data_IF_433781876020
#
_entry.id   IF_433781876020
#
_cell.length_a   1.000
_cell.length_b   1.000
_cell.length_c   1.000
_cell.angle_alpha   90.00
_cell.angle_beta   90.00
_cell.angle_gamma   90.00
#
_symmetry.space_group_name_H-M   'P 1'
#
loop_
_entity.id
_entity.type
_entity.pdbx_description
1 polymer ?
#
# COMPACT_ATOMS: atom_id res chain seq x y z
N UNK A 1 8.11 5.10 7.51
CA UNK A 1 7.15 6.72 8.52
C UNK A 1 7.80 7.90 7.77
N UNK A 2 8.79 8.28 7.74
CA UNK A 2 9.48 9.90 7.51
C UNK A 2 8.39 9.75 5.97
N UNK A 3 8.52 9.11 5.09
CA UNK A 3 8.01 9.74 3.64
C UNK A 3 6.55 9.62 3.98
N UNK A 4 6.03 8.72 4.46
CA UNK A 4 4.60 8.92 4.72
C UNK A 4 3.96 10.00 4.89
N UNK A 5 4.79 10.71 6.12
CA UNK A 5 4.43 11.96 7.05
C UNK A 5 4.54 12.92 5.98
N UNK A 6 5.60 13.57 5.44
CA UNK A 6 6.06 13.90 4.93
C UNK A 6 4.97 14.24 3.54
N UNK A 7 4.11 13.17 2.67
CA UNK A 7 3.02 13.10 1.71
C UNK A 7 2.10 13.49 2.56
N UNK A 8 1.53 13.08 3.35
CA UNK A 8 0.83 13.57 4.39
C UNK A 8 0.88 15.47 4.62
N UNK A 9 2.33 15.80 5.20
CA UNK A 9 2.30 17.43 5.21
C UNK A 9 2.23 17.89 3.76
N UNK A 10 2.52 17.55 3.51
CA UNK A 10 1.95 18.37 1.46
C UNK A 10 1.34 18.32 1.19
N UNK A 11 0.67 17.40 1.61
CA UNK A 11 -0.87 17.59 0.32
C UNK A 11 -1.65 18.10 1.42
N UNK A 12 -1.58 18.54 2.92
CA UNK A 12 -2.18 19.69 3.65
C UNK A 12 -2.09 20.49 3.48
N UNK A 13 -0.51 21.06 3.28
CA UNK A 13 -0.20 22.35 2.35
C UNK A 13 -0.74 22.39 1.84
N UNK A 14 -0.73 21.78 0.56
CA UNK A 14 -1.13 22.20 -1.05
C UNK A 14 -2.61 22.15 -1.06
N UNK A 15 -3.61 21.66 -0.23
CA UNK A 15 -5.09 22.18 0.12
C UNK A 15 -5.08 23.38 0.63
N UNK A 16 -3.82 23.84 1.64
CA UNK A 16 -4.38 24.77 2.46
C UNK A 16 -4.31 25.61 1.63
N UNK A 17 -3.59 25.98 0.18
CA UNK A 17 -3.27 27.26 -0.72
C UNK A 17 -4.54 26.87 -1.78
N UNK A 18 -5.93 25.89 -1.53
CA UNK A 18 -6.48 26.15 -2.56
C UNK A 18 -6.80 24.90 -3.61
N UNK A 19 -6.12 23.90 -3.53
CA UNK A 19 -5.68 22.57 -4.73
C UNK A 19 -6.62 21.96 -3.93
N UNK A 20 -7.58 21.14 -4.13
CA UNK A 20 -8.66 20.80 -3.99
C UNK A 20 -8.66 19.56 -5.17
N UNK A 21 -7.88 19.06 -5.92
CA UNK A 21 -7.60 18.01 -6.94
C UNK A 21 -6.81 17.36 -7.21
N UNK A 22 -6.46 16.40 -7.43
CA UNK A 22 -5.48 15.29 -8.14
C UNK A 22 -4.64 14.42 -6.85
N UNK A 23 -3.72 14.28 -6.81
CA UNK A 23 -2.67 13.08 -6.17
C UNK A 23 -1.29 13.55 -5.68
N UNK A 24 -0.82 13.42 -4.65
CA UNK A 24 0.27 13.17 -4.48
C UNK A 24 0.88 11.88 -4.34
N UNK A 25 2.44 11.55 -5.21
CA UNK A 25 2.60 9.98 -4.30
C UNK A 25 4.16 10.20 -4.34
N UNK A 26 4.39 9.09 -4.10
CA UNK A 26 5.64 8.89 -3.83
C UNK A 26 6.34 7.45 -3.94
N UNK A 27 7.28 7.62 -4.24
CA UNK A 27 8.16 5.87 -4.62
C UNK A 27 8.34 5.06 -3.97
N UNK A 28 7.84 5.20 -2.72
CA UNK A 28 8.16 4.31 -1.51
C UNK A 28 7.02 3.96 -1.20
N UNK A 29 5.55 3.79 -2.08
CA UNK A 29 4.31 3.85 -2.43
C UNK A 29 2.99 4.46 -1.31
N UNK A 30 3.53 5.71 -1.01
CA UNK A 30 2.51 6.71 -0.51
C UNK A 30 1.95 7.41 -1.56
N UNK A 31 0.31 7.46 -1.25
CA UNK A 31 -0.33 8.27 -2.06
C UNK A 31 -1.19 8.89 -1.31
N UNK A 32 -1.32 10.20 -1.38
CA UNK A 32 -2.48 11.19 -1.06
C UNK A 32 -3.63 11.89 -1.90
N UNK A 33 -4.97 11.70 -2.34
CA UNK A 33 -5.43 12.13 -2.90
C UNK A 33 -6.07 13.27 -1.89
N UNK A 34 -6.21 14.85 -2.80
CA UNK A 34 -6.00 15.97 -2.88
C UNK A 34 -7.76 16.56 -2.26
N UNK A 35 -9.08 15.36 -2.93
CA UNK A 35 -10.25 15.33 -2.97
C UNK A 35 -10.57 15.17 -1.57
N UNK A 36 -11.62 15.79 -0.66
CA UNK A 36 -11.81 15.98 0.35
C UNK A 36 -13.82 15.64 0.51
N UNK A 37 -14.08 16.07 -0.79
CA UNK A 37 -15.33 15.74 -1.19
C UNK A 37 -16.15 14.09 -1.03
N UNK A 38 -14.92 13.59 -1.31
CA UNK A 38 -15.34 11.83 -1.23
C UNK A 38 -15.88 11.36 -2.75
N UNK A 39 -16.32 12.42 -3.64
CA UNK A 39 -17.07 11.94 -5.09
C UNK A 39 -15.55 11.69 -5.81
N UNK A 40 -14.78 11.91 -5.94
CA UNK A 40 -13.50 11.24 -7.04
C UNK A 40 -13.30 10.23 -7.15
N UNK A 41 -13.54 9.37 -8.00
CA UNK A 41 -12.85 8.16 -8.23
C UNK A 41 -11.50 8.68 -8.45
N UNK A 42 -10.31 7.50 -8.23
CA UNK A 42 -9.45 7.16 -8.52
C UNK A 42 -8.55 5.92 -9.47
N UNK A 43 -8.15 5.73 -9.98
CA UNK A 43 -8.21 4.20 -10.67
C UNK A 43 -6.52 4.03 -10.88
N UNK A 44 -6.18 3.31 -10.28
CA UNK A 44 -4.88 2.10 -9.73
C UNK A 44 -4.32 0.81 -10.92
N UNK A 45 -3.64 0.98 -11.31
CA UNK A 45 -2.85 -0.45 -11.91
C UNK A 45 -2.48 -1.12 -11.11
N UNK A 46 -3.51 -2.63 -11.14
CA UNK A 46 -3.03 -3.73 -9.89
C UNK A 46 -2.35 -4.32 -10.40
N UNK A 47 -1.10 -5.02 -10.48
CA UNK A 47 0.22 -5.50 -10.46
C UNK A 47 0.43 -6.18 -9.05
N UNK A 48 1.09 -7.25 -9.57
CA UNK A 48 1.94 -7.95 -8.61
C UNK A 48 3.31 -8.73 -8.93
N UNK A 49 4.17 -8.46 -8.11
CA UNK A 49 6.25 -8.96 -9.11
C UNK A 49 5.70 -10.95 -8.68
N UNK A 50 5.81 -11.22 -9.26
CA UNK A 50 6.17 -12.96 -9.64
C UNK A 50 7.35 -13.59 -10.23
N UNK A 51 8.26 -13.48 -9.09
CA UNK A 51 9.93 -13.67 -9.77
C UNK A 51 10.27 -12.22 -10.41
N UNK A 52 10.74 -12.11 -11.41
CA UNK A 52 11.48 -10.93 -11.65
C UNK A 52 10.21 -10.47 -12.90
N UNK A 53 8.77 -11.15 -13.12
CA UNK A 53 8.01 -10.34 -13.77
C UNK A 53 6.84 -9.74 -13.15
N UNK A 54 6.31 -8.91 -13.71
CA UNK A 54 5.18 -8.04 -13.39
C UNK A 54 3.84 -8.81 -13.97
N UNK A 55 3.40 -9.34 -13.28
CA UNK A 55 2.01 -9.64 -13.63
C UNK A 55 0.57 -8.30 -13.35
N UNK A 56 -0.15 -8.21 -14.31
CA UNK A 56 -1.00 -6.81 -14.49
C UNK A 56 -2.74 -7.94 -14.11
N UNK A 57 -2.88 -7.15 -13.10
CA UNK A 57 -4.36 -7.88 -12.49
C UNK A 57 -5.42 -6.96 -12.93
N UNK A 58 -5.29 -5.87 -13.88
CA UNK A 58 -6.27 -4.95 -13.71
C UNK A 58 -6.23 -3.56 -13.66
N UNK A 59 -7.31 -2.76 -13.58
CA UNK A 59 -6.88 -1.50 -12.71
C UNK A 59 -8.03 -1.11 -11.71
N UNK A 60 -8.05 -0.68 -10.45
CA UNK A 60 -8.55 -1.13 -9.38
C UNK A 60 -9.00 0.44 -9.52
N UNK A 61 -10.73 0.91 -8.94
CA UNK A 61 -11.36 1.77 -8.99
C UNK A 61 -11.67 2.07 -7.44
N UNK A 62 -11.07 3.18 -6.62
CA UNK A 62 -11.34 3.84 -5.14
C UNK A 62 -12.10 5.33 -5.74
N UNK A 63 -13.25 5.06 -4.79
CA UNK A 63 -14.27 6.35 -4.22
C UNK A 63 -13.98 6.74 -3.07
N UNK A 64 -13.65 7.94 -3.59
CA UNK A 64 -12.98 8.37 -2.30
C UNK A 64 -11.62 8.39 -1.17
N UNK A 65 -10.78 7.69 -1.95
CA UNK A 65 -9.86 7.46 -0.93
C UNK A 65 -9.06 8.63 -0.51
N UNK A 66 -8.85 8.89 0.88
CA UNK A 66 -7.80 9.85 1.61
C UNK A 66 -6.25 9.97 0.83
N UNK A 67 -6.21 8.42 1.49
CA UNK A 67 -4.73 7.84 1.22
C UNK A 67 -4.46 6.55 1.07
N UNK A 68 -3.59 5.79 0.31
CA UNK A 68 -3.47 4.64 -0.24
C UNK A 68 -1.79 4.64 0.43
N UNK A 69 -1.33 3.12 0.77
CA UNK A 69 -0.14 2.82 1.21
C UNK A 69 0.05 1.09 0.30
N UNK A 70 0.96 1.10 -0.36
CA UNK A 70 1.54 -0.15 -1.12
C UNK A 70 2.62 -0.42 0.00
N UNK A 71 2.29 -1.82 0.54
CA UNK A 71 3.40 -2.71 0.86
C UNK A 71 4.14 -3.22 -0.03
N UNK A 72 5.32 -3.58 -0.34
CA UNK A 72 5.98 -4.77 -1.06
C UNK A 72 6.51 -5.51 -0.36
N UNK A 73 7.08 -6.97 -0.82
CA UNK A 73 8.23 -7.79 -0.37
C UNK A 73 9.20 -7.78 -1.47
N UNK A 74 9.89 -7.27 -0.90
CA UNK A 74 11.07 -7.04 -1.96
C UNK A 74 12.24 -8.37 -2.20
N UNK A 75 12.08 -8.83 -3.22
CA UNK A 75 13.02 -9.81 -3.61
C UNK A 75 14.34 -9.47 -4.09
N UNK A 76 15.72 -10.91 -3.65
CA UNK A 76 16.94 -10.49 -4.24
C UNK A 76 17.01 -10.32 -6.16
N UNK A 77 17.30 -9.28 -6.43
CA UNK A 77 17.14 -9.26 -8.00
C UNK A 77 16.28 -8.61 -8.37
N UNK A 78 15.50 -7.50 -7.63
CA UNK A 78 14.29 -6.75 -7.66
C UNK A 78 15.36 -5.58 -8.70
N UNK A 79 14.44 -4.91 -9.45
CA UNK A 79 14.87 -3.50 -10.20
C UNK A 79 14.67 -2.64 -9.20
N UNK A 80 13.77 -2.86 -7.76
CA UNK A 80 13.81 -1.75 -7.11
C UNK A 80 15.13 -1.59 -6.17
N UNK A 81 16.33 -1.77 -6.31
CA UNK A 81 17.50 -1.94 -5.60
C UNK A 81 17.55 -0.67 -4.36
N UNK A 82 17.53 0.62 -4.89
CA UNK A 82 17.44 1.57 -4.37
C UNK A 82 16.28 1.00 -2.95
N UNK A 83 15.68 0.51 -2.71
CA UNK A 83 14.49 -0.08 -1.36
C UNK A 83 14.84 -1.19 -0.65
N UNK A 84 15.88 -1.54 -1.22
CA UNK A 84 16.72 -3.09 -0.35
C UNK A 84 18.35 -2.73 -0.12
N UNK A 85 18.53 -3.60 0.85
CA UNK A 85 20.23 -3.53 0.92
C UNK A 85 20.41 -5.49 0.82
N UNK A 86 21.01 -5.39 -0.04
CA UNK A 86 21.64 -7.18 0.08
C UNK A 86 23.00 -7.07 0.50
N UNK A 87 23.35 -8.57 1.91
CA UNK A 87 24.24 -8.46 2.26
C UNK A 87 25.76 -9.20 0.88
N UNK A 88 26.50 -9.32 1.32
CA UNK A 88 27.24 -10.99 0.35
C UNK A 88 26.63 -12.15 1.14
N UNK A 89 26.05 -12.41 1.79
CA UNK A 89 25.83 -13.72 2.59
C UNK A 89 24.02 -14.15 1.66
N UNK A 90 23.82 -13.01 1.25
CA UNK A 90 23.01 -13.04 0.83
C UNK A 90 21.18 -12.81 1.28
N UNK A 91 22.04 -12.28 2.51
CA UNK A 91 21.02 -11.40 3.80
C UNK A 91 20.00 -10.00 3.50
N UNK A 92 18.87 -9.68 2.73
CA UNK A 92 18.20 -8.77 2.59
C UNK A 92 17.74 -7.81 4.09
N UNK A 93 17.71 -6.38 3.77
CA UNK A 93 17.16 -5.55 4.31
C UNK A 93 16.27 -4.42 3.89
N UNK A 94 15.39 -4.41 4.12
CA UNK A 94 14.24 -3.17 3.40
C UNK A 94 13.61 -2.69 4.73
N UNK A 95 12.97 -1.69 4.47
CA UNK A 95 12.06 -0.90 5.59
C UNK A 95 11.43 -1.23 6.35
N UNK A 96 11.25 -2.31 6.30
CA UNK A 96 10.02 -3.05 7.62
C UNK A 96 10.53 -4.35 8.53
N UNK A 97 11.57 -3.92 9.17
CA UNK A 97 11.71 -4.03 9.85
C UNK A 97 11.42 -4.85 11.13
N UNK A 98 11.03 -5.82 11.35
CA UNK A 98 10.29 -6.10 12.93
C UNK A 98 11.25 -5.19 13.93
N UNK A 99 10.61 -4.75 15.12
CA UNK A 99 11.33 -4.49 16.24
C UNK A 99 11.38 -5.40 17.36
N UNK A 100 10.95 -6.39 17.04
CA UNK A 100 10.79 -7.62 18.15
C UNK A 100 12.31 -8.41 17.69
N UNK A 101 12.42 -8.49 16.97
CA UNK A 101 13.82 -9.67 16.13
C UNK A 101 14.86 -8.89 15.29
N UNK A 102 14.23 -7.91 14.72
CA UNK A 102 14.99 -7.21 14.30
C UNK A 102 15.47 -7.51 12.12
N UNK A 103 14.51 -8.75 12.34
CA UNK A 103 14.15 -9.59 10.96
C UNK A 103 13.19 -8.60 10.02
N UNK A 104 13.07 -8.95 8.83
CA UNK A 104 12.08 -8.70 7.78
C UNK A 104 11.27 -9.60 7.75
N UNK A 105 10.00 -9.11 8.01
CA UNK A 105 8.71 -9.89 7.85
C UNK A 105 8.06 -9.65 6.88
N UNK A 106 7.58 -10.63 6.06
CA UNK A 106 6.42 -9.83 5.21
C UNK A 106 5.15 -11.26 4.69
N UNK A 107 4.21 -10.67 5.40
CA UNK A 107 3.18 -11.77 5.57
C UNK A 107 2.40 -12.03 3.89
N UNK A 108 2.76 -10.79 2.93
CA UNK A 108 2.38 -11.18 1.71
C UNK A 108 3.18 -10.69 0.31
N UNK A 109 3.26 -10.93 -0.30
CA UNK A 109 4.12 -10.32 -1.41
C UNK A 109 4.04 -8.91 -1.90
N UNK A 110 2.73 -8.72 -1.87
CA UNK A 110 2.09 -6.88 -1.63
C UNK A 110 0.76 -6.82 -0.77
N UNK A 111 0.80 -5.83 -0.19
CA UNK A 111 -0.49 -5.68 0.64
C UNK A 111 -0.80 -4.33 0.22
N UNK A 112 -2.12 -4.07 -0.53
CA UNK A 112 -2.30 -2.29 -0.24
C UNK A 112 -3.44 -2.07 0.62
N UNK A 113 -3.43 -0.87 1.12
CA UNK A 113 -4.26 -0.19 2.43
C UNK A 113 -4.49 0.70 2.03
N UNK A 114 -5.65 1.37 2.04
CA UNK A 114 -6.23 3.24 2.04
C UNK A 114 -7.74 2.85 2.51
N UNK A 115 -7.48 4.31 3.12
CA UNK A 115 -8.38 4.56 3.98
C UNK A 115 -9.70 6.30 2.97
N UNK A 116 -10.46 6.50 3.36
CA UNK A 116 -11.00 7.84 2.89
C UNK A 116 -11.14 8.41 4.29
N UNK A 117 -10.62 8.21 5.64
CA UNK A 117 -10.79 9.53 6.79
C UNK A 117 -8.44 9.27 7.37
N UNK A 118 -7.95 8.38 6.89
CA UNK A 118 -6.90 8.98 7.51
C UNK A 118 -5.52 9.09 6.57
N UNK A 119 -4.69 9.83 7.11
CA UNK A 119 -3.26 9.75 6.23
C UNK A 119 -3.11 8.83 5.78
N UNK A 120 -1.70 8.93 5.04
CA UNK A 120 -0.74 7.41 5.05
C UNK A 120 0.09 7.12 6.07
N UNK A 121 0.35 8.25 7.05
CA UNK A 121 1.50 8.06 8.39
C UNK A 121 0.75 6.95 8.74
N UNK A 122 -1.05 7.16 9.26
CA UNK A 122 -1.99 6.63 10.41
C UNK A 122 -2.27 5.07 9.72
N UNK A 123 -2.36 5.25 8.07
CA UNK A 123 -2.50 3.63 7.64
C UNK A 123 -1.45 3.19 7.58
N UNK A 124 -0.44 3.61 7.46
CA UNK A 124 0.90 2.58 7.12
C UNK A 124 0.91 2.32 9.09
N UNK A 125 0.82 2.93 9.53
CA UNK A 125 1.06 2.58 11.51
C UNK A 125 -0.25 1.53 11.80
N UNK A 126 -1.47 1.67 11.13
CA UNK A 126 -1.88 1.12 11.55
C UNK A 126 -1.99 -0.66 11.41
N UNK A 127 -1.41 -0.76 9.68
CA UNK A 127 -1.26 -1.69 9.42
C UNK A 127 0.27 -2.26 8.85
N UNK A 128 0.89 -1.72 9.51
CA UNK A 128 2.31 -2.83 9.92
C UNK A 128 2.64 -3.60 10.23
N UNK A 129 1.76 -4.00 11.35
CA UNK A 129 2.16 -4.81 12.12
C UNK A 129 1.51 -6.32 11.68
N UNK A 130 0.31 -6.07 10.75
CA UNK A 130 -0.50 -6.64 9.93
C UNK A 130 0.70 -7.46 8.44
N UNK A 131 1.30 -6.58 8.20
CA UNK A 131 1.83 -6.78 7.04
C UNK A 131 3.38 -7.85 7.63
N UNK A 132 3.96 -7.26 8.73
CA UNK A 132 5.01 -7.89 9.65
C UNK A 132 4.66 -9.31 10.12
N UNK A 133 3.26 -9.57 10.50
CA UNK A 133 2.80 -10.86 10.28
C UNK A 133 2.58 -11.98 9.77
N UNK A 134 2.90 -13.20 10.01
CA UNK A 134 3.08 -14.27 9.11
C UNK A 134 3.06 -15.49 9.98
N UNK A 135 1.59 -15.87 9.64
CA UNK A 135 0.86 -15.95 8.25
C UNK A 135 -0.73 -14.46 8.29
N UNK A 136 -0.62 -13.85 6.79
CA UNK A 136 -1.36 -12.63 7.12
C UNK A 136 -2.69 -13.55 7.84
N UNK A 137 -3.29 -12.53 8.39
CA UNK A 137 -4.63 -12.69 9.50
C UNK A 137 -5.64 -12.08 8.81
N UNK A 138 -6.62 -12.97 8.27
CA UNK A 138 -7.61 -12.44 7.57
C UNK A 138 -8.20 -11.78 8.62
N UNK A 139 -8.50 -12.25 9.83
CA UNK A 139 -9.56 -11.43 11.06
C UNK A 139 -8.31 -10.04 11.12
N UNK A 140 -7.51 -9.84 10.97
CA UNK A 140 -6.79 -8.82 11.65
C UNK A 140 -7.10 -7.91 10.64
N UNK A 141 -7.22 -7.74 9.18
CA UNK A 141 -7.56 -6.87 7.92
C UNK A 141 -8.79 -6.65 8.28
N UNK A 142 -9.94 -7.73 8.97
CA UNK A 142 -11.21 -7.29 9.22
C UNK A 142 -10.84 -6.11 10.09
N UNK A 143 -10.52 -6.24 11.21
CA UNK A 143 -10.21 -5.44 12.26
C UNK A 143 -9.94 -3.79 11.64
N UNK A 144 -9.29 -4.04 10.98
CA UNK A 144 -8.45 -2.47 10.22
C UNK A 144 -9.79 -2.48 9.49
N UNK A 145 -10.75 -2.98 8.47
CA UNK A 145 -11.85 -2.56 8.16
C UNK A 145 -13.02 -2.01 8.86
N UNK A 146 -12.91 -2.66 9.68
CA UNK A 146 -14.41 -1.64 11.17
C UNK A 146 -13.41 -0.51 11.58
N UNK A 147 -12.33 0.16 11.40
CA UNK A 147 -11.41 1.16 11.15
C UNK A 147 -11.65 1.91 10.09
N UNK A 148 -12.38 1.58 9.51
CA UNK A 148 -12.39 1.91 8.15
C UNK A 148 -10.74 2.52 7.32
N UNK A 149 -9.91 1.52 7.59
CA UNK A 149 -8.74 1.06 6.88
C UNK A 149 -8.90 -0.29 6.03
N UNK A 150 -8.74 0.05 4.57
CA UNK A 150 -9.37 -1.38 3.70
C UNK A 150 -8.13 -1.81 3.52
N UNK A 151 -8.36 -3.16 2.81
CA UNK A 151 -6.46 -4.18 2.66
C UNK A 151 -7.69 -4.45 1.09
N UNK A 152 -6.42 -4.66 0.43
CA UNK A 152 -6.35 -5.72 -0.77
C UNK A 152 -4.92 -6.66 -0.72
N UNK A 153 -4.95 -7.26 -1.03
CA UNK A 153 -4.10 -8.78 -1.18
C UNK A 153 -4.42 -9.87 -2.25
N UNK A 154 -2.60 -10.51 -3.18
CA UNK A 154 -2.98 -11.42 -3.23
C UNK A 154 -3.08 -12.83 -2.67
N UNK A 155 -3.98 -13.61 -3.22
CA UNK A 155 -3.70 -14.83 -2.21
C UNK A 155 -3.69 -15.81 -3.45
N UNK A 156 -2.83 -17.23 -3.68
CA UNK A 156 -3.31 -17.74 -4.99
C UNK A 156 -3.86 -17.23 -6.17
N UNK A 157 -2.73 -16.26 -6.41
CA UNK A 157 -2.93 -15.65 -7.69
C UNK A 157 -4.58 -14.75 -8.13
N UNK A 158 -5.03 -14.81 -7.04
CA UNK A 158 -6.76 -14.26 -6.74
C UNK A 158 -6.23 -12.92 -5.75
N UNK A 159 -7.02 -11.73 -6.01
CA UNK A 159 -7.43 -10.62 -5.60
C UNK A 159 -7.93 -11.08 -4.15
N UNK A 160 -7.70 -10.28 -2.96
CA UNK A 160 -8.38 -10.47 -1.85
C UNK A 160 -8.79 -9.29 -1.37
N UNK A 161 -10.05 -8.96 -0.82
CA UNK A 161 -10.12 -7.28 -0.76
C UNK A 161 -11.20 -7.61 0.69
N UNK A 162 -10.92 -6.71 1.76
CA UNK A 162 -11.78 -6.21 2.89
C UNK A 162 -12.90 -5.55 2.69
N UNK A 163 -12.72 -4.42 1.13
CA UNK A 163 -13.89 -3.60 1.00
C UNK A 163 -15.00 -4.16 0.40
N UNK A 164 -15.80 -4.26 0.60
CA UNK A 164 -16.94 -4.87 -0.71
C UNK A 164 -17.47 -3.77 -1.23
N UNK A 165 -17.09 -2.73 -1.48
CA UNK A 165 -17.42 -2.15 -2.83
C UNK A 165 -16.37 -1.95 -3.88
N UNK A 166 -14.82 -2.41 -3.37
CA UNK A 166 -14.04 -2.58 -4.32
C UNK A 166 -14.14 -3.41 -5.83
N UNK A 167 -13.98 -2.57 -6.79
CA UNK A 167 -13.49 -3.17 -7.78
C UNK A 167 -12.72 -3.68 -8.77
N UNK A 168 -12.45 -4.12 -9.71
CA UNK A 168 -11.30 -4.28 -10.56
C UNK A 168 -12.03 -4.67 -11.93
N UNK A 169 -11.29 -3.18 -13.11
CA UNK A 169 -11.50 -3.47 -14.55
C UNK A 169 -10.66 -4.30 -15.25
N UNK A 170 -11.05 -5.48 -15.28
CA UNK A 170 -9.74 -6.53 -16.27
C UNK A 170 -9.11 -5.77 -17.58
N UNK A 171 -7.63 -6.36 -17.18
CA UNK A 171 -7.09 -5.65 -19.03
C UNK A 171 -8.04 -6.64 -20.12
N UNK A 172 -8.51 -6.15 -20.74
CA UNK A 172 -8.45 -7.16 -22.17
C UNK A 172 -7.26 -7.01 -22.75
N UNK A 173 -7.21 -8.40 -22.63
CA UNK A 173 -6.11 -9.05 -23.23
C UNK A 173 -6.06 -8.79 -25.36
#
# INVERSE_FOLDING_TARGET
MKNAFLIDYLADTIRGEGYQLGIISSKDGFVRCLDETGEKEYQYPLYHLSGNEIQSHGTMTYEGPKSIVFFHAYQAGSPDTYRYYQYQDGTMRTPYLSASDGKDHTAASELIVYSGEYGCADTLLAALSDYQAEPLSGESLKTLASQKIYSVWFENNEIQTTDGKFSVTAVNK
#
